data_IF_572451221916
#
_entry.id   IF_572451221916
#
_cell.length_a   1.000
_cell.length_b   1.000
_cell.length_c   1.000
_cell.angle_alpha   90.00
_cell.angle_beta   90.00
_cell.angle_gamma   90.00
#
_symmetry.space_group_name_H-M   'P 1'
#
loop_
_entity.id
_entity.type
_entity.pdbx_description
1 polymer ?
#
# COMPACT_ATOMS: atom_id res chain seq x y z
N UNK A 1 -53.42 -2.96 -22.52
CA UNK A 1 -53.01 -2.13 -21.46
C UNK A 1 -51.63 -2.03 -21.65
N UNK A 2 -50.36 -1.34 -22.21
CA UNK A 2 -48.86 -1.27 -21.98
C UNK A 2 -48.37 -0.73 -20.59
N UNK A 3 -48.16 -1.85 -19.62
CA UNK A 3 -47.45 -1.45 -18.58
C UNK A 3 -46.05 -0.43 -18.88
N UNK A 4 -45.42 0.63 -18.87
CA UNK A 4 -44.31 0.75 -19.31
C UNK A 4 -43.49 1.06 -17.67
N UNK A 5 -42.13 0.39 -18.23
CA UNK A 5 -40.93 0.43 -17.20
C UNK A 5 -40.67 0.75 -16.01
N UNK A 6 -40.14 -0.22 -15.43
CA UNK A 6 -39.13 0.09 -14.36
C UNK A 6 -37.73 -0.31 -14.42
N UNK A 7 -37.20 -0.47 -16.03
CA UNK A 7 -35.89 -0.89 -15.69
C UNK A 7 -34.79 0.56 -14.76
N UNK A 8 -34.60 0.35 -14.02
CA UNK A 8 -33.65 0.86 -13.31
C UNK A 8 -32.41 0.83 -13.69
N UNK A 9 -31.03 0.96 -14.32
CA UNK A 9 -29.85 0.76 -14.21
C UNK A 9 -29.30 0.85 -12.86
N UNK A 10 -29.08 -0.30 -12.05
CA UNK A 10 -28.17 -0.30 -10.69
C UNK A 10 -26.99 0.13 -11.60
N UNK A 11 -26.13 1.30 -11.29
CA UNK A 11 -25.24 1.45 -11.92
C UNK A 11 -23.96 0.29 -11.47
N UNK A 12 -23.81 -0.03 -12.57
CA UNK A 12 -22.52 -0.94 -12.89
C UNK A 12 -21.31 -0.29 -11.85
N UNK A 13 -21.07 -0.27 -10.33
CA UNK A 13 -19.99 0.08 -9.56
C UNK A 13 -19.50 -1.00 -10.40
N UNK A 14 -18.61 -1.21 -11.17
CA UNK A 14 -17.36 -2.39 -11.49
C UNK A 14 -16.77 -2.87 -10.12
N UNK A 15 -17.64 -3.92 -9.79
CA UNK A 15 -16.56 -5.04 -9.03
C UNK A 15 -15.35 -5.17 -9.64
N UNK A 16 -14.50 -4.42 -9.91
CA UNK A 16 -13.03 -4.74 -10.53
C UNK A 16 -12.48 -5.75 -10.40
N UNK A 17 -12.39 -7.01 -10.61
CA UNK A 17 -12.45 -8.03 -10.39
C UNK A 17 -10.68 -8.12 -9.72
N UNK A 18 -10.70 -7.87 -8.33
CA UNK A 18 -9.55 -7.43 -7.34
C UNK A 18 -8.49 -8.67 -7.33
N UNK A 19 -8.07 -8.84 -8.27
CA UNK A 19 -7.31 -10.41 -8.46
C UNK A 19 -5.98 -8.99 -7.91
N UNK A 20 -4.74 -9.30 -7.55
CA UNK A 20 -3.04 -8.74 -7.25
C UNK A 20 -2.70 -8.77 -8.49
N UNK A 21 -2.09 -7.89 -9.26
CA UNK A 21 -1.19 -7.67 -10.44
C UNK A 21 -0.46 -8.75 -10.24
N UNK A 22 0.11 -9.44 -11.57
CA UNK A 22 1.17 -10.71 -11.31
C UNK A 22 2.50 -9.69 -11.32
N UNK A 23 3.42 -9.76 -10.49
CA UNK A 23 4.92 -9.35 -10.78
C UNK A 23 5.44 -9.98 -12.37
N UNK A 24 6.02 -8.98 -13.05
CA UNK A 24 7.15 -9.30 -13.81
C UNK A 24 8.05 -9.93 -14.05
N UNK A 25 8.32 -10.46 -12.34
CA UNK A 25 9.54 -10.23 -11.97
C UNK A 25 9.94 -12.34 -11.05
N UNK A 26 10.64 -12.81 -11.11
CA UNK A 26 10.60 -13.97 -10.50
C UNK A 26 11.48 -13.43 -8.64
N UNK A 27 10.92 -13.98 -7.80
CA UNK A 27 11.41 -13.58 -6.56
C UNK A 27 11.83 -15.13 -5.74
N UNK A 28 13.03 -14.84 -5.16
CA UNK A 28 13.52 -16.46 -4.20
C UNK A 28 13.74 -16.16 -2.97
N UNK A 29 13.35 -17.13 -1.54
CA UNK A 29 13.62 -16.45 -0.16
C UNK A 29 14.92 -17.42 -0.46
N UNK A 30 15.16 -17.15 0.62
CA UNK A 30 16.32 -18.10 1.46
C UNK A 30 16.53 -17.58 2.81
N UNK A 31 16.16 -18.74 3.18
CA UNK A 31 16.32 -18.72 5.07
C UNK A 31 17.66 -18.86 5.43
N UNK A 32 18.03 -19.64 4.63
CA UNK A 32 19.88 -19.94 5.56
C UNK A 32 20.46 -18.43 4.97
N UNK A 33 20.51 -17.89 4.22
CA UNK A 33 21.04 -16.56 3.81
C UNK A 33 20.34 -15.50 4.76
N UNK A 34 19.03 -15.49 4.88
CA UNK A 34 17.83 -14.50 5.17
C UNK A 34 17.76 -13.53 4.45
N UNK A 35 17.84 -13.95 3.60
CA UNK A 35 18.19 -12.74 1.98
C UNK A 35 16.81 -13.19 1.14
N UNK A 36 16.03 -12.22 0.35
CA UNK A 36 15.17 -11.69 -0.80
C UNK A 36 16.34 -11.99 -2.31
N UNK A 37 16.55 -12.92 -3.38
CA UNK A 37 16.86 -12.42 -4.36
C UNK A 37 15.77 -12.72 -5.67
N UNK A 38 15.52 -11.60 -6.18
CA UNK A 38 14.69 -11.07 -7.22
C UNK A 38 15.32 -10.83 -8.61
N UNK A 39 15.07 -11.97 -9.74
CA UNK A 39 15.51 -11.89 -10.99
C UNK A 39 14.54 -10.86 -11.59
N UNK A 40 14.94 -9.96 -12.60
CA UNK A 40 14.32 -8.54 -13.03
C UNK A 40 14.31 -9.34 -14.65
N UNK A 41 12.85 -8.95 -15.22
CA UNK A 41 12.92 -9.16 -16.82
C UNK A 41 14.06 -8.83 -17.42
N UNK A 42 14.72 -8.27 -17.48
CA UNK A 42 16.19 -8.17 -18.20
C UNK A 42 17.22 -8.46 -17.58
N UNK A 43 16.67 -9.69 -17.06
CA UNK A 43 17.71 -10.75 -16.95
C UNK A 43 18.97 -10.21 -15.30
N UNK A 44 18.61 -9.06 -14.83
CA UNK A 44 19.01 -8.57 -13.81
C UNK A 44 18.81 -8.90 -12.27
N UNK A 45 19.67 -9.55 -11.72
CA UNK A 45 19.39 -10.35 -10.36
C UNK A 45 19.93 -9.33 -8.97
N UNK A 46 18.68 -8.83 -8.08
CA UNK A 46 18.95 -7.98 -6.88
C UNK A 46 18.88 -8.64 -6.43
N UNK A 47 19.44 -8.52 -4.94
CA UNK A 47 19.53 -8.96 -3.48
C UNK A 47 19.70 -8.57 -2.36
N UNK A 48 18.71 -8.80 -1.34
CA UNK A 48 18.34 -7.70 -0.37
C UNK A 48 18.53 -8.94 0.96
N UNK A 49 19.15 -8.45 1.68
CA UNK A 49 18.84 -8.93 3.25
C UNK A 49 17.45 -8.54 3.61
N UNK A 50 16.42 -9.73 4.30
CA UNK A 50 15.31 -9.38 4.88
C UNK A 50 15.75 -8.38 6.03
N UNK A 51 14.36 -7.43 6.01
CA UNK A 51 14.43 -6.65 7.32
C UNK A 51 13.12 -7.20 8.17
N UNK A 52 13.28 -7.31 9.32
CA UNK A 52 12.11 -7.88 10.14
C UNK A 52 11.33 -6.71 10.67
N UNK A 53 10.36 -6.94 11.02
CA UNK A 53 9.39 -5.65 11.50
C UNK A 53 10.62 -5.74 13.38
N UNK A 54 10.71 -3.83 13.48
CA UNK A 54 10.46 -3.72 14.42
C UNK A 54 9.11 -3.52 15.55
N UNK A 55 9.94 -3.45 16.79
CA UNK A 55 9.13 -4.23 18.27
C UNK A 55 7.96 -3.18 18.40
N UNK A 56 8.43 -1.71 18.03
CA UNK A 56 7.43 -0.62 17.90
C UNK A 56 7.21 0.04 16.64
N UNK A 57 6.71 -0.89 15.62
CA UNK A 57 6.47 -0.22 14.12
C UNK A 57 5.58 0.93 13.91
N UNK A 58 4.63 1.15 15.11
CA UNK A 58 3.77 2.51 14.84
C UNK A 58 4.54 3.40 15.22
N UNK A 59 5.75 3.98 16.35
CA UNK A 59 5.67 4.77 16.43
C UNK A 59 7.60 5.08 15.99
N UNK A 60 7.61 4.55 15.27
CA UNK A 60 9.38 4.45 14.95
C UNK A 60 9.47 5.43 13.22
N UNK A 61 10.61 6.05 13.30
CA UNK A 61 10.83 6.81 11.94
C UNK A 61 10.69 5.83 10.99
N UNK A 62 9.78 5.43 10.68
CA UNK A 62 9.84 4.24 9.32
C UNK A 62 10.44 4.30 8.01
N UNK A 63 10.96 5.08 7.58
CA UNK A 63 12.35 5.79 6.61
C UNK A 63 13.59 5.13 7.48
N UNK A 64 13.87 5.11 8.08
CA UNK A 64 14.98 4.74 8.98
C UNK A 64 14.88 3.28 9.05
N UNK A 65 14.10 2.73 9.85
CA UNK A 65 13.71 1.54 10.16
C UNK A 65 13.43 0.46 8.65
N UNK A 66 12.81 1.10 7.67
CA UNK A 66 13.08 0.57 6.64
C UNK A 66 14.21 0.65 5.80
N UNK A 67 15.67 0.97 6.34
CA UNK A 67 17.01 1.33 5.47
C UNK A 67 16.33 2.10 4.03
N UNK A 68 15.64 2.85 4.31
CA UNK A 68 15.31 3.89 2.66
C UNK A 68 15.60 5.21 3.22
N UNK A 69 16.89 5.46 4.30
CA UNK A 69 16.65 6.97 4.89
C UNK A 69 18.07 7.85 3.86
N UNK A 70 18.52 8.29 3.28
CA UNK A 70 19.94 9.48 3.35
C UNK A 70 20.17 10.25 3.96
N UNK A 71 21.28 10.10 5.01
CA UNK A 71 21.39 10.11 6.37
C UNK A 71 20.41 10.65 7.22
N UNK A 72 19.74 11.96 7.46
CA UNK A 72 18.29 12.41 7.90
C UNK A 72 17.53 12.19 7.00
N UNK A 73 17.55 12.78 5.69
CA UNK A 73 16.26 12.66 4.76
C UNK A 73 15.09 11.57 4.63
N UNK A 74 14.44 11.71 4.20
CA UNK A 74 13.84 10.50 3.50
C UNK A 74 14.24 9.84 1.82
N UNK A 75 15.05 8.85 1.89
CA UNK A 75 15.20 8.77 0.11
C UNK A 75 14.09 8.84 -0.68
N UNK A 76 14.06 9.14 -1.62
CA UNK A 76 13.29 9.35 -2.87
C UNK A 76 12.54 8.19 -3.19
N UNK A 77 13.02 6.99 -3.15
CA UNK A 77 12.50 6.00 -3.11
C UNK A 77 11.17 5.97 -2.35
N UNK A 78 11.49 6.29 -1.00
CA UNK A 78 10.85 5.74 0.31
C UNK A 78 9.13 6.36 0.06
N UNK A 79 9.68 7.91 -0.81
CA UNK A 79 8.54 8.83 -1.26
C UNK A 79 7.41 8.59 -2.39
N UNK A 80 8.25 7.65 -3.18
CA UNK A 80 7.61 6.99 -4.39
C UNK A 80 6.48 6.08 -4.32
N UNK A 81 7.49 5.27 -2.97
CA UNK A 81 6.66 4.24 -2.61
C UNK A 81 5.55 4.41 -1.91
N UNK A 82 5.71 5.46 -1.13
CA UNK A 82 4.15 6.12 -0.14
C UNK A 82 3.22 6.68 -0.80
N UNK A 83 3.97 7.33 -2.20
CA UNK A 83 3.01 7.62 -3.40
C UNK A 83 1.80 6.89 -3.83
N UNK A 84 2.47 5.34 -4.47
CA UNK A 84 1.57 4.73 -4.66
C UNK A 84 0.81 4.08 -4.06
N UNK A 85 1.32 3.74 -2.92
CA UNK A 85 0.32 3.39 -1.59
C UNK A 85 -0.89 3.99 -1.62
N UNK A 86 -0.62 5.50 -1.33
CA UNK A 86 -1.53 6.70 -0.86
C UNK A 86 -2.59 6.70 -1.95
N UNK A 87 -1.83 6.79 -3.52
CA UNK A 87 -2.72 6.98 -4.40
C UNK A 87 -3.92 5.95 -4.74
N UNK A 88 -3.21 4.24 -4.98
CA UNK A 88 -4.16 2.99 -4.86
C UNK A 88 -4.81 2.95 -3.90
N UNK A 89 -4.49 3.14 -2.50
CA UNK A 89 -5.90 3.29 -1.23
C UNK A 89 -6.60 4.42 -1.64
N UNK A 90 -6.35 5.32 -2.32
CA UNK A 90 -7.53 6.43 -2.87
C UNK A 90 -8.19 5.97 -3.74
N UNK A 91 -7.59 5.26 -4.71
CA UNK A 91 -8.62 4.71 -5.97
C UNK A 91 -9.43 3.20 -5.35
N UNK A 92 -9.10 2.61 -4.36
CA UNK A 92 -9.88 1.35 -3.80
C UNK A 92 -10.85 1.86 -3.27
N UNK A 93 -10.63 3.09 -2.18
CA UNK A 93 -11.42 3.10 -1.17
C UNK A 93 -12.32 4.42 -1.61
N UNK A 94 -12.22 5.22 -2.58
CA UNK A 94 -12.70 6.34 -2.59
C UNK A 94 -12.38 7.22 -1.44
N UNK A 95 -13.69 7.88 -1.15
CA UNK A 95 -14.12 8.66 -0.17
C UNK A 95 -13.72 8.40 1.10
N UNK A 96 -14.05 7.02 1.13
CA UNK A 96 -13.83 6.40 2.39
C UNK A 96 -12.48 6.34 3.22
N UNK A 97 -11.39 6.79 1.98
CA UNK A 97 -10.09 6.89 2.99
C UNK A 97 -9.99 7.62 4.14
N UNK A 98 -11.25 9.20 4.02
CA UNK A 98 -10.89 9.95 5.38
C UNK A 98 -11.41 9.50 6.10
N UNK A 99 -12.19 8.13 6.72
CA UNK A 99 -13.60 7.52 7.55
C UNK A 99 -13.16 6.08 8.26
N UNK A 100 -12.84 5.60 7.04
CA UNK A 100 -12.27 4.73 7.55
C UNK A 100 -11.08 4.01 8.33
N UNK A 101 -11.14 3.14 9.57
CA UNK A 101 -10.45 2.89 10.51
C UNK A 101 -9.45 1.71 9.89
N UNK A 102 -8.02 1.93 10.34
CA UNK A 102 -7.41 0.35 9.66
C UNK A 102 -7.93 -1.03 9.75
N UNK A 103 -8.48 -1.71 11.18
CA UNK A 103 -9.05 -2.74 11.40
C UNK A 103 -10.50 -3.07 10.72
N UNK A 104 -10.66 -1.91 10.03
CA UNK A 104 -12.30 -1.91 8.84
C UNK A 104 -12.10 -2.22 7.51
N UNK A 105 -10.51 -1.82 7.22
CA UNK A 105 -10.15 -1.88 5.61
C UNK A 105 -10.54 -3.31 5.18
N UNK A 106 -11.13 -3.32 4.69
CA UNK A 106 -11.13 -4.87 3.83
C UNK A 106 -9.88 -5.55 3.16
N UNK A 107 -9.71 -7.07 3.59
CA UNK A 107 -8.28 -7.66 3.59
C UNK A 107 -7.60 -7.27 1.75
N UNK A 108 -9.02 -7.48 1.34
CA UNK A 108 -8.68 -7.72 -0.31
C UNK A 108 -7.95 -6.06 -0.97
N UNK A 109 -8.71 -5.33 -0.40
CA UNK A 109 -8.13 -3.67 -0.71
C UNK A 109 -7.03 -3.71 -0.35
N UNK A 110 -6.53 -4.26 0.81
CA UNK A 110 -4.91 -4.68 1.34
C UNK A 110 -4.14 -5.15 0.71
N UNK A 111 -4.58 -6.67 -0.04
CA UNK A 111 -3.82 -7.31 -0.63
C UNK A 111 -3.75 -6.91 -2.03
N UNK A 112 -4.48 -6.35 -2.35
CA UNK A 112 -4.43 -5.45 -4.17
C UNK A 112 -3.72 -4.60 -4.28
N UNK A 113 -3.70 -2.82 -2.51
CA UNK A 113 -2.59 -2.14 -2.78
C UNK A 113 -1.58 -2.64 -2.50
N UNK A 114 -0.71 -3.64 -1.42
CA UNK A 114 0.18 -4.40 -1.08
C UNK A 114 0.98 -4.78 -2.82
N UNK A 115 0.21 -5.52 -3.23
CA UNK A 115 0.85 -6.48 -4.07
C UNK A 115 0.71 -5.28 -5.51
N UNK A 116 0.15 -4.56 -5.44
CA UNK A 116 0.71 -3.40 -6.78
C UNK A 116 1.79 -2.27 -5.95
N UNK A 117 2.06 -1.87 -4.99
CA UNK A 117 3.54 -1.34 -4.67
C UNK A 117 4.61 -2.10 -4.89
N UNK A 118 4.62 -3.74 -4.35
CA UNK A 118 5.52 -4.88 -4.42
C UNK A 118 5.86 -4.92 -6.49
N UNK A 119 4.69 -4.86 -6.93
CA UNK A 119 4.95 -4.99 -8.61
C UNK A 119 5.51 -3.73 -9.38
N UNK A 120 5.76 -2.50 -8.83
CA UNK A 120 6.28 -1.34 -8.79
C UNK A 120 7.30 -0.98 -7.95
N UNK A 121 7.92 -1.86 -7.35
CA UNK A 121 9.08 -1.79 -6.38
C UNK A 121 9.46 -2.93 -5.33
N UNK A 122 9.92 -3.97 -6.48
CA UNK A 122 10.11 -5.03 -5.72
C UNK A 122 11.14 -5.30 -4.46
N UNK A 123 11.83 -4.26 -4.14
CA UNK A 123 12.44 -3.88 -3.03
C UNK A 123 11.49 -3.98 -1.64
N UNK A 124 10.23 -3.77 -1.76
CA UNK A 124 9.22 -4.22 -0.70
C UNK A 124 9.04 -5.63 -0.30
N UNK A 125 10.04 -6.26 -1.26
CA UNK A 125 9.89 -7.93 -0.86
C UNK A 125 10.72 -8.40 0.49
N UNK A 126 11.67 -7.70 0.72
CA UNK A 126 12.38 -7.37 1.71
C UNK A 126 11.97 -7.48 3.07
N UNK A 127 11.06 -6.91 3.32
CA UNK A 127 10.30 -6.37 4.70
C UNK A 127 9.54 -7.82 4.95
N UNK A 128 9.46 -8.79 6.10
CA UNK A 128 8.82 -9.49 6.56
C UNK A 128 7.30 -9.02 6.73
N UNK A 129 6.78 -10.77 6.15
CA UNK A 129 5.28 -10.64 6.23
C UNK A 129 4.45 -9.06 5.53
N UNK A 130 5.31 -8.26 5.08
CA UNK A 130 5.13 -6.84 4.27
C UNK A 130 4.92 -5.99 5.33
N UNK A 131 5.49 -5.87 6.32
CA UNK A 131 4.89 -5.07 7.59
C UNK A 131 5.03 -3.75 6.72
N UNK A 132 5.84 -3.27 6.24
CA UNK A 132 6.63 -1.65 5.94
C UNK A 132 5.37 -1.35 5.17
N UNK A 133 5.05 -2.18 4.07
CA UNK A 133 3.77 -1.43 3.11
C UNK A 133 2.58 -1.21 3.89
N UNK A 134 2.09 -2.27 4.90
CA UNK A 134 1.05 -2.21 5.78
C UNK A 134 0.92 -0.97 6.68
N UNK A 135 2.51 -0.86 7.45
CA UNK A 135 2.72 0.15 7.70
C UNK A 135 2.79 1.89 7.35
N UNK A 136 2.98 1.70 6.21
CA UNK A 136 2.76 3.34 4.71
C UNK A 136 1.29 2.85 4.66
N UNK A 137 0.75 2.33 4.55
CA UNK A 137 -0.95 2.26 4.29
C UNK A 137 -1.25 2.69 5.67
N UNK A 138 -1.07 1.74 6.62
CA UNK A 138 -2.15 2.47 8.20
C UNK A 138 -2.15 4.27 8.15
N UNK A 139 -0.51 4.66 8.10
CA UNK A 139 -0.27 6.04 8.23
C UNK A 139 -1.27 6.85 6.89
N UNK A 140 -0.73 6.53 5.74
CA UNK A 140 -1.52 7.23 5.19
C UNK A 140 -3.17 7.46 5.37
N UNK A 141 -3.83 6.51 5.78
CA UNK A 141 -5.60 6.50 6.51
C UNK A 141 -5.64 7.18 7.37
N UNK A 142 -4.32 6.94 8.59
CA UNK A 142 -4.16 8.46 9.99
C UNK A 142 -3.92 9.44 9.49
N UNK A 143 -3.42 9.58 8.41
CA UNK A 143 -2.88 11.51 7.80
C UNK A 143 -3.99 11.97 7.11
N UNK A 144 -4.99 10.83 6.06
CA UNK A 144 -6.11 11.46 5.58
C UNK A 144 -7.17 12.22 6.08
N UNK A 145 -7.69 10.76 7.92
CA UNK A 145 -8.37 11.13 8.63
C UNK A 145 -8.19 12.51 9.37
N UNK A 146 -6.99 12.52 9.77
CA UNK A 146 -6.28 14.03 10.31
C UNK A 146 -6.50 15.07 9.75
N UNK A 147 -6.14 15.10 8.60
CA UNK A 147 -6.35 15.98 7.36
C UNK A 147 -7.95 16.58 7.34
N UNK A 148 -8.65 15.71 7.00
CA UNK A 148 -10.41 15.69 7.10
C UNK A 148 -10.83 16.43 8.60
N UNK A 149 -10.18 16.13 9.89
CA UNK A 149 -10.46 16.38 10.47
C UNK A 149 -10.53 17.78 11.02
N UNK A 150 -9.00 18.10 10.67
CA UNK A 150 -8.49 19.52 10.78
C UNK A 150 -9.16 20.95 9.71
N UNK A 151 -9.39 20.04 8.95
CA UNK A 151 -10.57 20.81 7.83
C UNK A 151 -11.73 20.99 8.18
N UNK A 152 -12.56 19.98 8.94
CA UNK A 152 -13.36 20.24 9.70
C UNK A 152 -13.91 21.09 10.69
N UNK A 153 -12.81 21.43 11.27
CA UNK A 153 -12.59 22.54 12.48
C UNK A 153 -12.80 23.68 11.89
N UNK A 154 -11.10 24.13 10.73
CA UNK A 154 -11.55 25.32 10.34
C UNK A 154 -12.37 26.18 9.62
N UNK A 155 -14.06 25.16 9.44
CA UNK A 155 -15.12 25.18 8.52
C UNK A 155 -16.16 25.66 9.72
N UNK A 156 -16.08 25.73 10.80
CA UNK A 156 -16.87 25.72 11.85
C UNK A 156 -16.65 26.64 12.83
N UNK A 157 -15.02 27.27 12.43
CA UNK A 157 -14.57 28.34 13.51
C UNK A 157 -14.93 29.77 12.26
#
# INVERSE_FOLDING_TARGET
MANIENDQPIATGTVSTLLPPRPPYKAFRSIKLHSIRVQMPDGKVLQWKIIERPRDSGDCVLHKEMDMADGDAKSPEFNLIRGVIRRETKNQLGDRIYTVKWRNVNRRVVDYVLAKARVEFPVLLRFENEWASEEIMRRVLAHARADRDRRGYLNKT
#
